data_IF_893873226859
#
_entry.id   IF_893873226859
#
_cell.length_a   1.000
_cell.length_b   1.000
_cell.length_c   1.000
_cell.angle_alpha   90.00
_cell.angle_beta   90.00
_cell.angle_gamma   90.00
#
_symmetry.space_group_name_H-M   'P 1'
#
loop_
_entity.id
_entity.type
_entity.pdbx_description
1 polymer ?
#
# COMPACT_ATOMS: atom_id res chain seq x y z
N UNK A 1 -11.96 -6.02 -13.43
CA UNK A 1 -11.19 -7.47 -12.59
C UNK A 1 -10.59 -6.93 -12.15
N UNK A 2 -10.31 -7.47 -10.41
CA UNK A 2 -8.92 -7.17 -9.69
C UNK A 2 -7.77 -7.41 -10.12
N UNK A 3 -7.26 -6.81 -8.93
CA UNK A 3 -5.94 -6.82 -9.43
C UNK A 3 -5.13 -7.06 -8.10
N UNK A 4 -4.15 -7.76 -7.80
CA UNK A 4 -2.95 -7.60 -6.67
C UNK A 4 -1.87 -6.98 -6.84
N UNK A 5 -1.36 -6.16 -6.26
CA UNK A 5 0.02 -5.37 -6.13
C UNK A 5 1.22 -5.70 -4.41
N UNK A 6 2.14 -6.38 -4.97
CA UNK A 6 2.82 -6.18 -3.99
C UNK A 6 3.85 -4.74 -4.12
N UNK A 7 4.13 -3.99 -2.99
CA UNK A 7 4.86 -2.79 -3.12
C UNK A 7 5.88 -2.67 -1.87
N UNK A 8 7.17 -2.30 -2.63
CA UNK A 8 8.33 -2.53 -1.45
C UNK A 8 8.83 -0.95 -1.41
N UNK A 9 8.56 0.28 -0.46
CA UNK A 9 9.55 1.34 -0.67
C UNK A 9 9.78 1.64 0.90
N UNK A 10 10.99 2.47 1.02
CA UNK A 10 12.10 2.81 2.48
C UNK A 10 11.02 4.14 2.50
N UNK A 11 11.39 4.31 3.66
CA UNK A 11 10.33 5.13 4.74
C UNK A 11 11.34 5.58 5.66
N UNK A 12 11.37 6.51 6.17
CA UNK A 12 11.84 7.33 6.96
C UNK A 12 12.02 8.13 8.11
N UNK A 13 10.48 8.02 8.72
CA UNK A 13 10.14 8.09 10.07
C UNK A 13 9.11 7.47 10.33
N UNK A 14 9.56 6.02 10.12
CA UNK A 14 8.66 5.22 11.04
C UNK A 14 7.76 4.61 10.45
N UNK A 15 6.91 3.31 10.80
CA UNK A 15 5.92 2.74 11.01
C UNK A 15 4.82 3.10 11.25
N UNK A 16 4.84 3.67 12.52
CA UNK A 16 4.17 4.23 12.77
C UNK A 16 3.17 5.23 12.38
N UNK A 17 4.59 6.25 11.93
CA UNK A 17 4.02 7.65 11.09
C UNK A 17 3.43 7.19 9.83
N UNK A 18 4.03 6.25 8.99
CA UNK A 18 3.54 5.79 7.52
C UNK A 18 1.94 5.60 8.15
N UNK A 19 2.05 4.36 8.90
CA UNK A 19 0.42 3.99 9.66
C UNK A 19 -0.62 5.37 9.90
N UNK A 20 -0.15 6.12 10.19
CA UNK A 20 -0.87 7.42 10.76
C UNK A 20 -1.59 7.68 9.55
N UNK A 21 -0.82 8.01 8.29
CA UNK A 21 -1.07 8.68 7.43
C UNK A 21 -2.02 7.72 6.22
N UNK A 22 -1.75 6.38 6.70
CA UNK A 22 -2.88 5.64 5.56
C UNK A 22 -4.00 5.74 6.98
N UNK A 23 -4.14 5.33 8.23
CA UNK A 23 -5.73 5.81 8.36
C UNK A 23 -5.95 6.90 8.33
N UNK A 24 -5.71 8.06 8.09
CA UNK A 24 -5.94 9.18 7.86
C UNK A 24 -6.42 9.29 6.73
N UNK A 25 -6.20 8.32 6.04
CA UNK A 25 -6.67 8.46 4.28
C UNK A 25 -7.32 7.53 3.85
N UNK A 26 -7.56 6.43 4.45
CA UNK A 26 -8.44 5.43 4.69
C UNK A 26 -9.72 5.62 3.97
N UNK A 27 -10.48 6.76 4.69
CA UNK A 27 -11.89 6.62 3.26
C UNK A 27 -11.59 7.14 1.73
N UNK A 28 -10.62 7.92 1.70
CA UNK A 28 -10.57 7.99 0.53
C UNK A 28 -9.59 7.12 -0.34
N UNK A 29 -8.96 5.95 0.46
CA UNK A 29 -8.39 4.85 -0.44
C UNK A 29 -9.69 3.81 -0.75
N UNK A 30 -10.55 3.77 -0.06
CA UNK A 30 -11.45 2.95 -0.01
C UNK A 30 -12.37 3.21 -1.01
N UNK A 31 -12.54 4.58 -1.04
CA UNK A 31 -13.25 5.59 -2.34
C UNK A 31 -12.80 5.11 -3.64
N UNK A 32 -11.45 4.60 -3.82
CA UNK A 32 -10.93 4.33 -5.11
C UNK A 32 -10.95 2.86 -5.05
N UNK A 33 -11.11 2.21 -3.85
CA UNK A 33 -11.61 0.80 -4.28
C UNK A 33 -10.31 -0.20 -3.86
N UNK A 34 -9.92 0.24 -3.14
CA UNK A 34 -7.88 0.04 -2.58
C UNK A 34 -8.45 -0.72 -1.59
N UNK A 35 -8.29 -1.77 -1.37
CA UNK A 35 -8.06 -2.66 -0.17
C UNK A 35 -6.66 -3.06 -0.11
N UNK A 36 -6.33 -2.39 1.40
CA UNK A 36 -4.97 -3.45 2.08
C UNK A 36 -4.79 -4.52 2.94
N UNK A 37 -4.35 -5.43 2.33
CA UNK A 37 -4.79 -7.07 2.50
C UNK A 37 -3.14 -6.90 3.69
N UNK A 38 -1.60 -6.51 3.42
CA UNK A 38 -0.78 -6.21 4.52
C UNK A 38 -0.28 -5.36 4.44
N UNK A 39 0.33 -4.82 5.51
CA UNK A 39 1.60 -3.98 5.30
C UNK A 39 2.44 -3.98 6.72
N UNK A 40 3.86 -4.12 6.61
CA UNK A 40 4.60 -3.96 7.69
C UNK A 40 5.97 -4.28 7.20
N UNK A 41 6.74 -3.75 8.10
CA UNK A 41 8.15 -3.69 8.10
C UNK A 41 8.76 -4.22 7.75
N UNK A 42 10.27 -5.06 7.23
CA UNK A 42 11.16 -5.85 7.34
C UNK A 42 11.45 -5.90 8.64
N UNK A 43 11.51 -7.06 8.88
CA UNK A 43 12.17 -7.58 10.18
C UNK A 43 13.49 -7.09 10.73
N UNK A 44 14.33 -7.14 9.67
CA UNK A 44 16.27 -6.51 9.74
C UNK A 44 16.17 -4.97 9.16
N UNK A 45 15.27 -4.48 8.56
CA UNK A 45 15.29 -3.06 7.99
C UNK A 45 14.36 -2.52 8.44
N UNK A 46 13.70 -1.82 9.12
CA UNK A 46 12.42 -1.36 9.69
C UNK A 46 12.16 0.23 8.70
N UNK A 47 13.53 0.44 7.95
CA UNK A 47 12.90 1.33 6.58
C UNK A 47 12.43 0.73 5.51
N UNK A 48 12.34 -0.93 5.59
CA UNK A 48 12.11 -1.31 4.13
C UNK A 48 10.21 -1.35 4.72
N UNK A 49 9.53 -0.79 3.90
CA UNK A 49 8.01 -1.09 3.79
C UNK A 49 7.58 -2.28 2.80
N UNK A 50 6.75 -3.32 3.33
CA UNK A 50 6.09 -3.81 2.59
C UNK A 50 4.83 -4.08 2.73
N UNK A 51 3.82 -3.90 1.25
CA UNK A 51 2.42 -3.78 0.83
C UNK A 51 1.60 -4.86 0.52
N UNK A 52 1.17 -5.46 0.56
CA UNK A 52 0.29 -6.04 -0.59
C UNK A 52 -1.24 -5.52 -0.59
N UNK A 53 -1.55 -5.08 -1.82
CA UNK A 53 -2.69 -4.05 -1.74
C UNK A 53 -3.70 -4.70 -3.13
N UNK A 54 -4.69 -4.65 -2.83
CA UNK A 54 -5.87 -4.89 -3.89
C UNK A 54 -6.71 -4.03 -4.55
N UNK A 55 -6.83 -3.97 -6.02
CA UNK A 55 -7.36 -2.64 -6.63
C UNK A 55 -8.41 -3.71 -7.22
N UNK A 56 -9.81 -3.40 -7.48
CA UNK A 56 -10.65 -3.31 -8.23
C UNK A 56 -10.31 -3.66 -9.75
N UNK A 57 -9.08 -2.80 -11.02
CA UNK A 57 -8.70 -2.81 -11.67
C UNK A 57 -7.85 -2.05 -12.39
N UNK A 58 -6.88 -2.59 -12.91
CA UNK A 58 -5.97 -1.77 -13.61
C UNK A 58 -5.90 0.05 -12.94
N UNK A 59 -7.45 0.25 -14.03
CA UNK A 59 -7.29 1.67 -13.73
C UNK A 59 -7.22 2.66 -12.38
N UNK A 60 -7.99 1.71 -11.75
CA UNK A 60 -7.93 2.29 -9.96
C UNK A 60 -6.40 2.45 -9.50
N UNK A 61 -5.78 1.43 -10.11
CA UNK A 61 -4.35 1.36 -9.54
C UNK A 61 -3.86 2.08 -9.93
N UNK A 62 -3.56 2.64 -11.28
CA UNK A 62 -3.14 4.15 -12.08
C UNK A 62 -3.42 5.14 -11.45
N UNK A 63 -4.82 5.26 -11.00
CA UNK A 63 -5.41 6.64 -10.57
C UNK A 63 -4.98 6.55 -8.81
N UNK A 64 -4.64 5.61 -8.49
CA UNK A 64 -4.11 5.78 -6.96
C UNK A 64 -2.08 6.28 -7.10
N UNK A 65 -1.63 5.62 -7.92
CA UNK A 65 -0.20 6.03 -8.34
C UNK A 65 -0.23 7.50 -8.84
N UNK A 66 -1.09 8.16 -9.61
CA UNK A 66 -1.06 9.26 -10.26
C UNK A 66 -1.58 10.55 -9.25
N UNK A 67 -2.67 10.02 -7.94
CA UNK A 67 -3.23 11.20 -7.15
C UNK A 67 -1.77 11.75 -6.88
N UNK A 68 -1.72 12.85 -6.99
CA UNK A 68 -0.71 13.92 -6.66
C UNK A 68 -0.62 14.15 -5.07
N UNK A 69 -2.43 14.66 -4.35
CA UNK A 69 -2.50 14.79 -2.76
C UNK A 69 -2.01 13.56 -2.07
N UNK A 70 -2.34 12.11 -2.94
CA UNK A 70 -1.64 11.10 -2.16
C UNK A 70 -0.46 10.76 -2.16
N UNK A 71 0.39 10.80 -2.88
CA UNK A 71 1.52 11.16 -3.71
C UNK A 71 2.08 11.96 -1.98
N UNK A 72 1.76 13.31 -2.23
CA UNK A 72 2.94 14.05 -1.32
C UNK A 72 2.44 13.68 0.03
N UNK A 73 1.14 13.17 0.09
CA UNK A 73 0.62 12.14 1.85
C UNK A 73 1.45 11.35 2.32
N UNK A 74 2.08 10.74 0.89
CA UNK A 74 2.87 9.09 1.60
C UNK A 74 4.24 10.22 1.84
N UNK A 75 4.99 11.13 0.78
CA UNK A 75 6.27 11.81 0.95
C UNK A 75 6.19 12.04 2.72
N UNK A 76 5.04 12.99 2.75
CA UNK A 76 5.43 13.67 4.09
C UNK A 76 5.06 12.97 5.17
N UNK A 77 4.90 11.28 5.22
CA UNK A 77 4.82 10.68 5.98
C UNK A 77 6.04 9.21 6.12
N UNK A 78 6.93 10.00 5.32
CA UNK A 78 8.29 9.35 5.18
C UNK A 78 8.61 8.17 4.26
N UNK A 79 7.72 8.26 3.41
CA UNK A 79 7.57 7.33 2.30
C UNK A 79 8.41 8.38 1.08
N UNK A 80 9.94 7.33 0.51
CA UNK A 80 10.24 7.93 -0.69
C UNK A 80 9.98 7.09 -1.67
N UNK A 81 8.86 7.48 -2.32
CA UNK A 81 7.93 7.50 -3.58
C UNK A 81 9.05 6.44 -4.77
N UNK A 82 10.19 7.37 -5.06
CA UNK A 82 10.73 7.12 -5.86
C UNK A 82 11.94 5.63 -5.66
N UNK A 83 11.64 5.46 -4.28
CA UNK A 83 12.45 4.05 -4.28
C UNK A 83 11.28 3.09 -4.55
N UNK A 84 9.89 3.29 -4.54
CA UNK A 84 8.98 1.45 -4.97
C UNK A 84 8.51 1.25 -5.98
N UNK A 85 8.69 -0.04 -5.27
CA UNK A 85 8.63 -1.04 -6.61
C UNK A 85 7.42 -1.98 -6.21
N UNK A 86 6.89 -1.55 -7.41
CA UNK A 86 5.44 -2.51 -7.41
C UNK A 86 5.62 -3.35 -8.46
N UNK A 87 4.82 -4.87 -7.75
CA UNK A 87 5.24 -6.39 -8.42
C UNK A 87 4.01 -6.97 -8.25
N UNK A 88 3.00 -7.03 -9.85
CA UNK A 88 1.72 -7.77 -10.12
C UNK A 88 1.86 -9.09 -9.94
N UNK A 89 0.71 -9.67 -8.74
CA UNK A 89 0.63 -11.03 -8.03
C UNK A 89 -0.10 -11.15 -9.11
N UNK A 90 -0.41 -12.96 -9.46
CA UNK A 90 -1.14 -13.36 -10.25
C UNK A 90 -2.69 -13.18 -9.66
N UNK A 91 -3.77 -13.34 -10.50
CA UNK A 91 -4.68 -13.11 -9.51
C UNK A 91 -5.60 -15.07 -9.60
N UNK A 92 -4.42 -16.08 -10.53
CA UNK A 92 -4.93 -17.48 -10.33
C UNK A 92 -4.25 -18.45 -9.80
N UNK A 93 -2.75 -17.74 -9.30
CA UNK A 93 -1.98 -18.64 -8.77
C UNK A 93 -1.35 -18.01 -7.76
N UNK A 94 -2.23 -17.81 -6.78
CA UNK A 94 -2.16 -17.84 -5.15
C UNK A 94 -2.91 -18.37 -4.27
N UNK A 95 -2.48 -18.07 -3.00
CA UNK A 95 -3.03 -18.48 -1.90
C UNK A 95 -3.13 -18.04 -0.83
N UNK A 96 -4.50 -17.55 0.06
CA UNK A 96 -4.41 -16.45 1.10
C UNK A 96 -5.64 -17.74 2.15
N UNK A 97 -5.39 -17.29 3.09
CA UNK A 97 -6.64 -17.67 4.19
C UNK A 97 -6.79 -16.08 5.18
N UNK A 98 -6.69 -15.22 4.61
CA UNK A 98 -7.28 -13.78 5.17
C UNK A 98 -8.48 -13.65 4.65
N UNK A 99 -9.72 -13.60 5.03
CA UNK A 99 -10.91 -13.10 4.62
C UNK A 99 -10.70 -11.98 4.42
N UNK A 100 -10.19 -10.99 5.28
CA UNK A 100 -10.28 -9.69 5.39
C UNK A 100 -9.21 -8.65 5.20
N UNK A 101 -8.71 -7.50 4.75
CA UNK A 101 -7.46 -6.85 4.80
C UNK A 101 -7.60 -6.25 6.03
N UNK A 102 -6.48 -5.64 6.70
CA UNK A 102 -6.48 -4.79 7.85
C UNK A 102 -5.50 -4.15 7.82
N UNK A 103 -5.38 -3.56 8.84
CA UNK A 103 -4.41 -2.40 9.44
C UNK A 103 -4.55 -2.46 10.79
N UNK A 104 -3.13 -2.96 11.11
CA UNK A 104 -3.27 -3.53 12.76
C UNK A 104 -3.76 -2.05 13.47
N UNK A 105 -4.01 -1.62 14.57
CA UNK A 105 -3.74 -0.54 16.09
C UNK A 105 -2.50 -0.77 16.70
#
# INVERSE_FOLDING_TARGET
MAIIVKGEITITKGFDTWKAMVKKNQSRMAEMGMVMIFAGVQKDDPTKLHAIMKFPDIAAFQAFGSNEELTEERRQAGAVVESGVMTMISEEEFFTNFPEPFITE
#
